data_IF_541265280360
#
_entry.id   IF_541265280360
#
_cell.length_a   1.000
_cell.length_b   1.000
_cell.length_c   1.000
_cell.angle_alpha   90.00
_cell.angle_beta   90.00
_cell.angle_gamma   90.00
#
_symmetry.space_group_name_H-M   'P 1'
#
loop_
_entity.id
_entity.type
_entity.pdbx_description
1 polymer ?
#
# COMPACT_ATOMS: atom_id res chain seq x y z
N UNK A 1 -18.65 13.39 15.42
CA UNK A 1 -17.42 13.95 14.37
C UNK A 1 -17.47 13.50 13.18
N UNK A 2 -17.21 14.15 12.04
CA UNK A 2 -17.17 13.75 10.97
C UNK A 2 -16.03 13.62 10.49
N UNK A 3 -15.00 12.27 10.63
CA UNK A 3 -13.86 12.45 10.35
C UNK A 3 -13.54 12.57 9.32
N UNK A 4 -12.64 13.80 8.99
CA UNK A 4 -12.11 13.86 7.52
C UNK A 4 -12.01 12.65 6.25
N UNK A 5 -12.23 13.17 4.96
CA UNK A 5 -11.84 12.23 4.05
C UNK A 5 -10.82 12.07 4.01
N UNK A 6 -10.23 9.98 4.01
CA UNK A 6 -9.55 9.33 3.80
C UNK A 6 -8.76 10.22 3.35
N UNK A 7 -7.55 10.60 3.52
CA UNK A 7 -6.38 11.89 2.59
C UNK A 7 -5.77 10.83 1.69
N UNK A 8 -5.57 9.64 2.41
CA UNK A 8 -4.39 8.65 1.77
C UNK A 8 -5.35 7.38 1.68
N UNK A 9 -5.34 7.25 0.37
CA UNK A 9 -6.29 5.58 0.22
C UNK A 9 -4.78 4.47 -0.18
N UNK A 10 -5.23 3.34 0.34
CA UNK A 10 -4.85 2.38 -0.37
C UNK A 10 -4.09 2.08 -1.70
N UNK A 11 -4.90 2.62 -2.89
CA UNK A 11 -4.42 2.77 -4.23
C UNK A 11 -3.31 4.21 -4.70
N UNK A 12 -3.35 4.80 -3.55
CA UNK A 12 -2.45 6.28 -3.65
C UNK A 12 -1.26 5.79 -2.82
N UNK A 13 -1.31 5.04 -1.69
CA UNK A 13 -0.05 4.25 -0.89
C UNK A 13 0.90 3.32 -1.93
N UNK A 14 -0.51 2.72 -3.00
CA UNK A 14 0.47 1.42 -3.74
C UNK A 14 0.51 2.02 -5.14
N UNK A 15 0.25 3.33 -5.45
CA UNK A 15 1.14 3.69 -6.62
C UNK A 15 2.41 4.51 -6.62
N UNK A 16 2.39 4.98 -5.92
CA UNK A 16 3.66 5.41 -4.37
C UNK A 16 4.47 4.39 -4.44
N UNK A 17 4.47 3.22 -4.27
CA UNK A 17 5.50 2.12 -3.73
C UNK A 17 5.97 1.48 -4.99
N UNK A 18 4.50 1.24 -6.24
CA UNK A 18 5.52 1.20 -7.92
C UNK A 18 6.13 2.33 -7.99
N UNK A 19 6.04 3.30 -8.04
CA UNK A 19 6.88 4.37 -8.34
C UNK A 19 8.49 4.61 -7.87
N UNK A 20 8.10 4.01 -6.14
CA UNK A 20 9.59 3.98 -5.95
C UNK A 20 10.56 2.57 -6.35
N UNK A 21 10.06 1.86 -6.83
CA UNK A 21 10.21 0.29 -7.36
C UNK A 21 11.15 0.59 -8.49
N UNK A 22 10.43 1.56 -9.63
CA UNK A 22 10.07 1.76 -10.72
C UNK A 22 11.76 2.90 -10.49
N UNK A 23 12.14 3.73 -9.48
CA UNK A 23 13.01 4.57 -9.43
C UNK A 23 14.40 4.01 -8.94
N UNK A 24 14.10 2.84 -7.84
CA UNK A 24 14.89 2.24 -7.26
C UNK A 24 15.85 0.96 -8.20
N UNK A 25 14.83 0.46 -9.69
CA UNK A 25 15.21 -0.24 -10.61
C UNK A 25 16.29 0.65 -10.90
N UNK A 26 15.83 1.61 -11.83
CA UNK A 26 17.11 2.83 -12.10
C UNK A 26 18.62 3.14 -11.78
N UNK A 27 18.00 3.37 -10.78
CA UNK A 27 19.25 3.07 -9.66
C UNK A 27 20.27 2.51 -9.27
N UNK A 28 19.20 1.03 -9.89
CA UNK A 28 20.75 0.14 -9.55
C UNK A 28 20.54 -0.29 -8.10
N UNK A 29 19.25 0.10 -7.14
CA UNK A 29 19.06 0.12 -5.80
C UNK A 29 18.32 -1.00 -5.16
N UNK A 30 18.68 -2.08 -4.22
CA UNK A 30 17.38 -2.96 -3.91
C UNK A 30 16.31 -2.60 -2.94
N UNK A 31 15.14 -2.33 -3.36
CA UNK A 31 14.03 -1.93 -1.97
C UNK A 31 13.30 -3.25 -1.87
N UNK A 32 13.81 -3.89 -0.90
CA UNK A 32 13.16 -5.12 -0.63
C UNK A 32 11.75 -4.78 0.48
N UNK A 33 11.94 -3.59 0.91
CA UNK A 33 10.88 -3.88 2.34
C UNK A 33 9.83 -3.09 1.32
N UNK A 34 10.07 -1.76 0.30
CA UNK A 34 9.08 -1.24 -0.69
C UNK A 34 8.25 -2.47 -1.39
N UNK A 35 9.62 -3.27 -2.38
CA UNK A 35 8.53 -4.50 -2.99
C UNK A 35 7.75 -5.49 -2.30
N UNK A 36 8.03 -5.91 -0.93
CA UNK A 36 7.10 -6.07 -0.13
C UNK A 36 5.55 -5.61 0.27
N UNK A 37 6.28 -4.59 0.83
CA UNK A 37 4.85 -3.30 1.42
C UNK A 37 3.54 -3.57 -0.13
N UNK A 38 4.34 -3.19 -1.58
CA UNK A 38 3.67 -2.69 -2.59
C UNK A 38 2.63 -4.30 -2.69
N UNK A 39 3.11 -5.57 -2.75
CA UNK A 39 2.46 -6.71 -2.71
C UNK A 39 1.80 -7.19 -1.53
N UNK A 40 1.91 -6.26 -0.35
CA UNK A 40 0.75 -6.89 0.46
C UNK A 40 -0.21 -5.36 0.34
N UNK A 41 0.07 -4.42 -0.05
CA UNK A 41 -1.20 -3.64 -0.35
C UNK A 41 -1.78 -4.19 -1.66
N UNK A 42 -1.55 -4.98 -2.69
CA UNK A 42 -1.71 -5.24 -3.65
C UNK A 42 -2.82 -6.09 -3.15
N UNK A 43 -1.91 -7.29 -2.39
CA UNK A 43 -3.16 -8.26 -2.01
C UNK A 43 -4.79 -7.08 -1.29
N UNK A 44 -3.76 -6.35 -0.38
CA UNK A 44 -5.30 -5.67 0.40
C UNK A 44 -6.34 -5.05 -0.71
N UNK A 45 -5.73 -4.62 -1.52
CA UNK A 45 -6.05 -3.53 -2.61
C UNK A 45 -7.53 -4.94 -3.22
N UNK A 46 -7.05 -6.14 -3.80
CA UNK A 46 -7.40 -7.37 -4.55
C UNK A 46 -8.72 -7.50 -3.32
N UNK A 47 -8.69 -7.15 -2.00
CA UNK A 47 -10.06 -7.71 -1.27
C UNK A 47 -11.07 -6.45 -1.31
N UNK A 48 -11.33 -5.73 -1.92
CA UNK A 48 -12.24 -4.13 -1.93
C UNK A 48 -11.21 -3.28 -0.93
N UNK A 49 -10.26 -2.84 -0.46
CA UNK A 49 -9.68 -2.01 0.29
C UNK A 49 -9.13 -0.69 -0.50
N UNK A 50 -9.05 -0.82 -1.87
CA UNK A 50 -8.51 0.47 -2.56
C UNK A 50 -8.75 1.58 -1.74
N UNK A 51 -10.57 1.87 -1.50
CA UNK A 51 -10.88 3.36 -1.55
C UNK A 51 -10.45 3.45 -0.02
N UNK A 52 -10.13 2.62 0.77
CA UNK A 52 -9.87 3.30 2.29
C UNK A 52 -8.58 3.42 2.85
N UNK A 53 -8.34 3.73 4.04
CA UNK A 53 -7.70 4.22 4.77
C UNK A 53 -5.87 3.03 4.66
N UNK A 54 -4.92 3.29 4.09
CA UNK A 54 -3.89 2.18 4.32
C UNK A 54 -3.99 1.59 6.12
N UNK A 55 -4.28 2.04 7.05
CA UNK A 55 -4.50 0.80 8.10
C UNK A 55 -4.66 0.01 8.30
N UNK A 56 -5.93 -0.33 7.20
CA UNK A 56 -6.61 -1.10 7.41
C UNK A 56 -6.37 -2.74 6.89
N UNK A 57 -4.94 -2.14 6.61
CA UNK A 57 -4.15 -3.70 6.09
C UNK A 57 -3.83 -4.82 7.67
N UNK A 58 -4.52 -3.71 8.96
CA UNK A 58 -4.63 -4.93 9.89
C UNK A 58 -5.25 -5.77 10.00
N UNK A 59 -6.00 -5.53 8.98
CA UNK A 59 -6.95 -6.81 8.98
C UNK A 59 -6.25 -7.95 8.22
N UNK A 60 -4.99 -7.53 7.50
CA UNK A 60 -4.41 -9.21 6.77
C UNK A 60 -4.27 -9.77 8.22
N UNK A 61 -3.58 -9.25 9.32
CA UNK A 61 -2.52 -9.50 10.42
C UNK A 61 -3.90 -10.43 11.79
N UNK A 62 -5.12 -9.94 11.28
CA UNK A 62 -5.43 -10.51 12.45
C UNK A 62 -6.28 -11.38 12.00
N UNK A 63 -6.41 -12.61 13.03
CA UNK A 63 -6.75 -13.85 13.20
C UNK A 63 -8.51 -13.56 13.12
N UNK A 64 -9.25 -14.15 12.91
CA UNK A 64 -10.98 -14.31 12.87
C UNK A 64 -11.24 -14.47 14.25
#
# INVERSE_FOLDING_TARGET
EQFEPVKWRVKTLLKDLHMAGDLASAQGCAVPMSGLAAQLLQLHGGRGFLEQAPSTLIKLYRPN
#
